data_IF_042564676950
#
_entry.id   IF_042564676950
#
_cell.length_a   1.000
_cell.length_b   1.000
_cell.length_c   1.000
_cell.angle_alpha   90.00
_cell.angle_beta   90.00
_cell.angle_gamma   90.00
#
_symmetry.space_group_name_H-M   'P 1'
#
loop_
_entity.id
_entity.type
_entity.pdbx_description
1 polymer ?
#
# COMPACT_ATOMS: atom_id res chain seq x y z
N UNK A 1 -9.06 -0.49 -10.85
CA UNK A 1 -8.96 -1.51 -9.71
C UNK A 1 -9.01 -0.71 -8.30
N UNK A 2 -9.80 -1.07 -7.46
CA UNK A 2 -10.01 -0.81 -6.16
C UNK A 2 -9.12 -1.41 -5.35
N UNK A 3 -7.89 -0.54 -4.45
CA UNK A 3 -7.16 -0.91 -3.70
C UNK A 3 -7.91 -1.58 -2.53
N UNK A 4 -7.65 -2.91 -2.32
CA UNK A 4 -8.58 -3.65 -0.92
C UNK A 4 -7.46 -3.89 -0.12
N UNK A 5 -6.90 -3.50 1.34
CA UNK A 5 -6.02 -3.72 2.00
C UNK A 5 -6.56 -4.43 3.24
N UNK A 6 -6.55 -5.50 4.16
CA UNK A 6 -7.02 -6.29 4.96
C UNK A 6 -5.96 -6.70 5.87
N UNK A 7 -4.13 -6.92 5.55
CA UNK A 7 -3.95 -6.83 6.29
C UNK A 7 -2.29 -6.37 5.90
N UNK A 8 -1.35 -6.66 6.97
CA UNK A 8 0.17 -5.80 6.45
C UNK A 8 0.67 -6.86 5.39
N UNK A 9 0.50 -8.01 4.95
CA UNK A 9 0.90 -8.69 4.00
C UNK A 9 0.45 -8.09 2.71
N UNK A 10 -0.83 -7.62 2.36
CA UNK A 10 -1.53 -7.53 1.28
C UNK A 10 -1.00 -5.73 0.94
N UNK A 11 -0.70 -4.93 2.11
CA UNK A 11 -0.03 -4.07 2.36
C UNK A 11 0.94 -3.59 1.36
N UNK A 12 2.37 -4.39 2.00
CA UNK A 12 3.44 -4.88 1.66
C UNK A 12 3.55 -5.13 -0.31
N UNK A 13 1.75 -6.01 -0.29
CA UNK A 13 2.31 -6.54 -2.02
C UNK A 13 1.67 -5.60 -2.23
N UNK A 14 1.29 -4.82 -2.27
CA UNK A 14 0.06 -3.41 -2.68
C UNK A 14 1.83 -2.06 -3.18
N UNK A 15 2.43 -2.04 -2.22
CA UNK A 15 3.50 -1.17 -2.22
C UNK A 15 4.28 -1.66 -3.03
N UNK A 16 4.45 -3.23 -3.24
CA UNK A 16 5.43 -3.62 -4.21
C UNK A 16 5.17 -3.34 -5.94
N UNK A 17 4.15 -2.92 -5.68
CA UNK A 17 3.47 -2.70 -7.66
C UNK A 17 3.94 -1.38 -8.05
N UNK A 18 3.72 -1.29 -9.84
CA UNK A 18 4.30 -0.20 -10.23
C UNK A 18 3.31 0.82 -10.03
N UNK A 19 3.94 1.81 -9.98
CA UNK A 19 2.93 2.96 -9.79
C UNK A 19 2.10 2.96 -8.26
N UNK A 20 2.35 2.49 -7.23
CA UNK A 20 1.20 1.87 -5.84
C UNK A 20 1.66 3.49 -5.48
N UNK A 21 1.34 4.13 -4.86
CA UNK A 21 0.90 6.01 -3.91
C UNK A 21 0.05 5.77 -2.82
N UNK A 22 0.65 6.58 -1.82
CA UNK A 22 0.13 6.90 -0.66
C UNK A 22 0.02 8.15 -0.14
N UNK A 23 -1.08 8.38 0.27
CA UNK A 23 -1.53 9.82 0.71
C UNK A 23 -1.27 10.16 1.93
N UNK A 24 -1.23 10.71 2.61
CA UNK A 24 -1.69 11.40 4.22
C UNK A 24 -3.45 11.83 3.85
N UNK A 25 -4.68 11.29 4.33
CA UNK A 25 -5.70 11.50 4.73
C UNK A 25 -6.29 12.58 5.77
N UNK A 26 -5.33 11.84 7.10
CA UNK A 26 -5.87 12.22 8.33
C UNK A 26 -4.55 11.87 9.40
N UNK A 27 -4.46 13.19 10.31
CA UNK A 27 -3.01 13.10 10.95
C UNK A 27 -3.26 13.84 12.41
N UNK A 28 -4.07 12.95 13.14
CA UNK A 28 -3.97 13.73 14.26
C UNK A 28 -2.98 14.49 15.34
N UNK A 29 -1.53 13.86 14.98
CA UNK A 29 -0.66 14.22 15.67
C UNK A 29 -0.60 15.98 15.30
N UNK A 30 -0.42 16.26 13.68
CA UNK A 30 -0.84 17.48 13.48
C UNK A 30 -2.15 17.96 13.51
N UNK A 31 -3.03 17.74 13.49
CA UNK A 31 -4.06 18.71 14.37
C UNK A 31 -4.37 18.80 15.20
N UNK A 32 -3.22 18.60 16.68
CA UNK A 32 -2.70 19.14 17.92
C UNK A 32 -1.66 19.78 17.80
N UNK A 33 -1.02 20.03 16.29
CA UNK A 33 0.08 20.94 16.21
C UNK A 33 -0.35 22.43 16.28
N UNK A 34 0.34 23.63 16.53
CA UNK A 34 -0.07 25.19 16.59
C UNK A 34 0.07 25.51 14.87
N UNK A 35 -0.82 26.45 15.21
CA UNK A 35 -1.31 26.68 13.29
C UNK A 35 0.20 27.25 12.24
N UNK A 36 1.33 27.48 13.04
CA UNK A 36 2.59 28.12 12.62
C UNK A 36 2.83 26.54 12.35
N UNK A 37 3.12 25.07 12.66
CA UNK A 37 3.88 24.47 12.63
C UNK A 37 2.80 23.21 11.98
N UNK A 38 1.63 23.22 11.77
CA UNK A 38 0.91 22.66 10.66
C UNK A 38 0.85 23.66 9.36
N UNK A 39 1.45 24.98 9.21
CA UNK A 39 1.54 25.69 7.48
C UNK A 39 2.89 25.23 7.56
N UNK A 40 4.04 25.00 8.16
CA UNK A 40 5.09 24.39 7.76
C UNK A 40 5.02 23.15 7.30
N UNK A 41 4.37 22.12 8.14
CA UNK A 41 4.13 20.97 7.66
C UNK A 41 3.52 20.56 6.33
N UNK A 42 2.75 21.51 5.97
CA UNK A 42 1.56 22.02 4.41
C UNK A 42 2.85 22.08 3.64
N UNK A 43 3.60 23.19 3.93
CA UNK A 43 4.66 23.89 3.17
C UNK A 43 5.46 22.77 2.66
N UNK A 44 6.01 21.80 3.88
CA UNK A 44 7.31 20.66 3.68
C UNK A 44 6.69 19.41 2.80
N UNK A 45 5.13 19.63 2.00
CA UNK A 45 4.55 18.10 1.22
C UNK A 45 3.84 17.13 2.26
N UNK A 46 3.03 17.50 3.45
CA UNK A 46 2.81 16.29 4.22
C UNK A 46 1.44 15.92 4.13
N UNK A 47 0.85 16.50 3.05
CA UNK A 47 -0.33 15.85 2.50
C UNK A 47 -0.17 15.82 1.31
N UNK A 48 0.87 15.74 0.35
CA UNK A 48 1.09 15.27 -0.86
C UNK A 48 0.82 14.25 -1.42
N UNK A 49 0.76 13.46 -2.01
CA UNK A 49 1.02 12.37 -2.94
C UNK A 49 1.95 11.52 -2.68
N UNK A 50 2.77 10.26 -2.26
CA UNK A 50 3.83 9.82 -2.43
C UNK A 50 4.20 8.57 -2.84
N UNK A 51 4.80 8.50 -3.92
CA UNK A 51 5.18 7.36 -4.23
C UNK A 51 6.18 6.62 -3.61
N UNK A 52 5.88 5.30 -4.21
CA UNK A 52 7.06 4.54 -3.52
C UNK A 52 8.63 4.18 -4.13
N UNK A 53 9.58 4.38 -3.73
CA UNK A 53 11.38 4.49 -3.80
C UNK A 53 11.48 3.04 -4.12
N UNK A 54 11.45 3.09 -2.52
CA UNK A 54 11.80 1.24 -2.21
C UNK A 54 11.58 1.08 -1.05
N UNK A 55 11.52 -0.31 -1.08
CA UNK A 55 10.48 -1.04 0.03
C UNK A 55 11.83 -2.27 0.55
N UNK A 56 12.04 -2.29 1.71
CA UNK A 56 12.91 -3.21 2.38
C UNK A 56 12.06 -4.22 3.63
N UNK A 57 12.93 -5.20 4.18
CA UNK A 57 11.76 -6.31 5.51
C UNK A 57 11.33 -5.28 6.35
N UNK A 58 11.87 -3.90 6.87
CA UNK A 58 11.49 -2.78 7.58
C UNK A 58 10.68 -2.08 7.60
N UNK A 59 10.85 -1.59 6.61
CA UNK A 59 10.01 -0.22 6.18
C UNK A 59 9.98 0.30 4.63
N UNK A 60 9.11 1.13 4.55
CA UNK A 60 9.05 1.91 2.78
C UNK A 60 9.69 3.09 3.18
N UNK A 61 10.66 3.23 1.60
CA UNK A 61 10.96 4.49 1.43
C UNK A 61 9.76 5.37 0.41
N UNK A 62 9.27 6.54 0.83
CA UNK A 62 8.83 6.93 -0.47
C UNK A 62 9.30 8.62 -0.92
N UNK A 63 9.11 8.96 -2.00
CA UNK A 63 9.28 10.09 -2.91
C UNK A 63 8.38 10.81 -2.76
N UNK A 64 8.55 12.41 -2.51
CA UNK A 64 7.74 13.08 -2.34
C UNK A 64 7.29 14.08 -4.01
N UNK A 65 6.25 13.91 -4.36
CA UNK A 65 6.25 14.57 -5.99
C UNK A 65 6.67 16.33 -5.53
N UNK A 66 7.48 16.33 -6.25
CA UNK A 66 8.09 18.13 -6.77
C UNK A 66 8.74 18.29 -5.19
N UNK A 67 9.77 17.70 -4.05
CA UNK A 67 10.11 17.91 -2.96
C UNK A 67 11.37 16.85 -3.23
N UNK A 68 12.65 17.47 -2.55
CA UNK A 68 13.76 16.63 -2.83
C UNK A 68 13.64 15.55 -1.56
N UNK A 69 12.80 15.41 -0.86
CA UNK A 69 12.57 15.13 0.34
C UNK A 69 12.03 13.37 0.34
N UNK A 70 12.35 12.85 1.45
CA UNK A 70 11.77 11.05 1.77
C UNK A 70 11.40 11.28 2.85
N UNK A 71 10.38 10.32 2.30
CA UNK A 71 9.61 10.10 4.20
C UNK A 71 9.47 8.19 4.08
N UNK A 72 10.04 7.94 5.34
CA UNK A 72 9.90 6.13 5.62
C UNK A 72 8.82 5.83 6.57
N UNK A 73 8.45 4.64 6.02
CA UNK A 73 7.44 4.19 6.88
C UNK A 73 7.81 2.93 7.27
N UNK A 74 7.92 2.89 8.72
CA UNK A 74 8.67 1.83 9.56
C UNK A 74 7.68 0.92 10.00
N UNK A 75 7.72 -0.82 9.77
CA UNK A 75 6.79 -1.75 10.54
C UNK A 75 7.66 -2.33 11.14
N UNK A 76 9.25 -2.50 11.20
CA UNK A 76 9.47 -3.01 12.27
C UNK A 76 9.25 -3.32 13.48
N UNK A 77 9.29 -1.95 14.37
CA UNK A 77 8.75 -1.95 15.46
C UNK A 77 7.47 -1.43 15.97
N UNK A 78 6.55 -1.33 15.23
CA UNK A 78 5.21 -1.07 15.57
C UNK A 78 4.10 -1.23 14.67
N UNK A 79 3.90 -2.71 14.05
CA UNK A 79 3.14 -3.24 12.90
C UNK A 79 1.42 -3.41 14.10
N UNK A 80 1.82 -3.22 15.30
CA UNK A 80 0.89 -4.01 16.45
C UNK A 80 0.09 -2.72 16.02
N UNK A 81 -1.46 -3.34 15.78
CA UNK A 81 -2.51 -1.91 15.66
C UNK A 81 -2.74 -1.29 14.89
N UNK A 82 -2.16 -1.46 14.07
CA UNK A 82 -2.16 -1.16 12.41
C UNK A 82 -3.64 -1.82 11.70
N UNK A 83 -4.40 -0.28 11.87
CA UNK A 83 -6.13 -0.92 10.86
C UNK A 83 -5.90 -0.66 9.57
N UNK A 84 -6.56 -1.70 8.66
CA UNK A 84 -6.42 -2.07 7.39
C UNK A 84 -8.07 -1.69 6.69
N UNK A 85 -8.34 -1.14 6.40
CA UNK A 85 -9.81 -0.97 5.67
C UNK A 85 -10.15 -0.52 4.38
N UNK A 86 -10.12 -1.32 2.95
CA UNK A 86 -10.17 -0.73 1.69
C UNK A 86 -8.93 -0.29 1.19
N UNK A 87 -9.41 1.01 0.72
CA UNK A 87 -8.02 1.35 0.33
C UNK A 87 -7.30 2.23 1.30
N UNK A 88 -7.54 2.61 2.62
CA UNK A 88 -7.26 2.87 3.78
C UNK A 88 -6.11 2.03 4.57
N UNK A 89 -5.11 2.78 5.04
CA UNK A 89 -4.41 2.34 5.90
C UNK A 89 -4.12 3.11 7.32
N UNK A 90 -4.54 2.90 8.60
CA UNK A 90 -4.48 3.62 9.96
C UNK A 90 -3.17 3.27 10.64
N UNK A 91 -2.07 4.18 10.52
CA UNK A 91 -0.82 3.48 11.82
C UNK A 91 -1.05 4.28 13.17
N UNK A 92 -0.94 3.55 14.17
CA UNK A 92 -0.84 4.45 15.40
C UNK A 92 0.29 5.06 15.28
N UNK A 93 0.36 5.96 15.62
CA UNK A 93 1.61 7.07 16.37
C UNK A 93 2.14 6.75 17.79
N UNK A 94 3.08 6.08 18.52
CA UNK A 94 3.75 6.15 19.69
C UNK A 94 4.02 7.12 20.04
N UNK A 95 4.35 8.21 20.20
CA UNK A 95 5.10 9.35 20.66
C UNK A 95 4.99 9.26 22.30
N UNK A 96 4.86 8.42 23.18
CA UNK A 96 5.23 8.49 24.53
C UNK A 96 4.30 9.21 25.65
N UNK A 97 3.92 10.31 24.53
CA UNK A 97 3.22 11.96 25.58
C UNK A 97 2.05 12.46 24.78
N UNK A 98 1.01 12.00 25.21
CA UNK A 98 -0.23 12.58 25.46
C UNK A 98 -1.01 11.65 24.62
N UNK A 99 -2.47 11.78 24.27
CA UNK A 99 -3.45 10.92 23.99
C UNK A 99 -2.95 10.17 22.64
N UNK A 100 -3.02 8.74 22.58
CA UNK A 100 -3.00 8.09 20.65
C UNK A 100 -3.28 8.76 19.88
N UNK A 101 -1.75 9.13 18.79
CA UNK A 101 -1.96 9.64 17.41
C UNK A 101 -2.33 8.51 16.33
N UNK A 102 -2.77 8.87 15.55
CA UNK A 102 -2.92 7.86 14.11
C UNK A 102 -2.56 8.95 13.06
N UNK A 103 -2.20 8.32 12.50
CA UNK A 103 -1.99 8.93 10.88
C UNK A 103 -2.73 8.31 9.82
N UNK A 104 -3.82 8.72 9.22
CA UNK A 104 -4.48 7.21 8.25
C UNK A 104 -3.98 7.88 6.42
N UNK A 105 -3.33 6.43 5.93
CA UNK A 105 -3.09 7.32 4.78
C UNK A 105 -4.06 6.48 3.83
N UNK A 106 -4.36 6.53 2.20
CA UNK A 106 -5.01 6.44 1.08
C UNK A 106 -4.23 5.75 0.21
N UNK A 107 -4.32 4.51 0.23
CA UNK A 107 -3.23 3.63 -0.86
C UNK A 107 -4.20 3.81 -2.52
N UNK A 108 -3.42 4.35 -3.62
CA UNK A 108 -3.96 4.67 -4.75
C UNK A 108 -3.16 3.90 -5.64
N UNK A 109 -3.29 3.89 -6.96
CA UNK A 109 -2.23 3.40 -8.17
C UNK A 109 -2.21 5.04 -8.42
N UNK A 110 -1.03 5.56 -9.62
CA UNK A 110 -0.70 6.53 -10.52
C UNK A 110 -2.09 6.46 -11.82
N UNK A 111 -2.15 7.24 -12.06
CA UNK A 111 -3.30 6.96 -13.39
C UNK A 111 -2.31 6.36 -14.59
N UNK A 112 -3.09 5.76 -15.46
CA UNK A 112 -2.10 4.81 -16.27
C UNK A 112 -1.19 3.74 -15.52
N UNK A 113 -0.92 3.26 -14.34
CA UNK A 113 0.16 2.27 -13.75
C UNK A 113 -0.99 1.29 -13.15
N UNK A 114 -2.66 1.31 -13.67
CA UNK A 114 -3.18 0.47 -12.67
C UNK A 114 -2.62 -1.40 -13.22
N UNK A 115 -2.45 -2.02 -11.90
CA UNK A 115 -2.00 -3.54 -12.82
C UNK A 115 -2.93 -4.06 -13.34
N UNK A 116 -2.38 -4.13 -14.43
CA UNK A 116 -3.63 -5.23 -15.38
C UNK A 116 -4.00 -6.81 -14.63
N UNK A 117 -5.49 -6.70 -14.42
CA UNK A 117 -6.22 -7.45 -14.14
C UNK A 117 -5.65 -8.86 -14.80
N UNK A 118 -4.93 -9.74 -13.60
CA UNK A 118 -4.09 -10.99 -13.87
C UNK A 118 -5.92 -11.80 -14.04
N UNK A 119 -6.35 -11.92 -15.26
CA UNK A 119 -6.96 -13.43 -15.41
C UNK A 119 -6.33 -14.44 -15.12
N UNK A 120 -6.80 -15.13 -14.35
CA UNK A 120 -6.61 -16.60 -13.83
C UNK A 120 -6.21 -17.15 -14.50
N UNK A 121 -5.41 -17.32 -16.02
CA UNK A 121 -5.71 -18.33 -17.03
C UNK A 121 -6.01 -19.68 -16.42
N UNK A 122 -7.02 -20.08 -16.47
CA UNK A 122 -7.92 -21.50 -16.32
C UNK A 122 -6.86 -22.64 -16.92
N UNK A 123 -6.08 -23.06 -16.00
CA UNK A 123 -5.34 -24.65 -16.07
C UNK A 123 -5.90 -25.25 -17.14
N UNK A 124 -5.20 -25.35 -17.98
CA UNK A 124 -5.79 -26.38 -19.09
C UNK A 124 -6.02 -28.01 -18.37
N UNK A 125 -6.75 -28.37 -17.85
CA UNK A 125 -6.49 -29.72 -17.07
C UNK A 125 -5.93 -30.58 -17.76
N UNK A 126 -5.32 -31.07 -17.79
CA UNK A 126 -4.09 -32.64 -18.91
C UNK A 126 -5.28 -33.78 -18.28
N UNK A 127 -5.83 -33.30 -19.82
CA UNK A 127 -6.75 -34.97 -20.37
C UNK A 127 -5.53 -35.76 -20.44
N UNK A 128 -5.61 -36.75 -19.40
CA UNK A 128 -5.40 -38.13 -19.43
C UNK A 128 -5.63 -38.83 -20.28
N UNK A 129 -4.61 -39.02 -21.72
CA UNK A 129 -4.89 -39.88 -22.34
C UNK A 129 -4.13 -41.56 -21.79
N UNK A 130 -5.09 -42.01 -21.48
CA UNK A 130 -4.79 -43.51 -21.18
C UNK A 130 -5.79 -44.52 -21.84
N UNK A 131 -5.11 -45.10 -22.79
CA UNK A 131 -5.61 -46.58 -23.53
C UNK A 131 -7.11 -46.95 -23.73
N UNK A 132 -7.18 -47.37 -25.20
CA UNK A 132 -7.87 -48.54 -25.43
C UNK A 132 -9.31 -47.62 -26.21
N UNK A 133 -9.63 -48.26 -27.35
CA UNK A 133 -9.19 -49.42 -28.50
C UNK A 133 -10.13 -48.69 -29.74
N UNK A 134 -9.27 -49.95 -31.00
CA UNK A 134 -9.96 -49.46 -32.34
C UNK A 134 -11.48 -50.34 -31.96
N UNK A 135 -11.85 -49.99 -33.21
CA UNK A 135 -12.95 -50.43 -33.99
C UNK A 135 -12.96 -50.46 -35.73
N UNK A 136 -12.11 -51.44 -36.04
CA UNK A 136 -11.67 -51.91 -37.13
C UNK A 136 -13.64 -51.33 -38.30
N UNK A 137 -12.72 -50.68 -39.01
CA UNK A 137 -14.10 -50.79 -40.29
C UNK A 137 -13.56 -50.38 -41.71
N UNK A 138 -13.39 -51.82 -42.53
CA UNK A 138 -13.69 -52.19 -43.36
C UNK A 138 -13.38 -51.05 -44.83
#
# INVERSE_FOLDING_TARGET
>A
MAVILRNMSEFKRFLGKPGAMIQVVRNTFMDRQPEAARAAYRDKGMYLPRTVQAISRKAAVFALKGHPGTVWLYWDKGARGWRFNGDTVTVPLSMGLGPPDEIVYRCSFAEGLEPARAVRAAKPEARDWHGEAMPNLI
#
